data_IF_464967310010
#
_entry.id   IF_464967310010
#
_cell.length_a   1.000
_cell.length_b   1.000
_cell.length_c   1.000
_cell.angle_alpha   90.00
_cell.angle_beta   90.00
_cell.angle_gamma   90.00
#
_symmetry.space_group_name_H-M   'P 1'
#
loop_
_entity.id
_entity.type
_entity.pdbx_description
1 polymer ?
#
# COMPACT_ATOMS: atom_id res chain seq x y z
N UNK A 1 -6.64 -25.23 -22.00
CA UNK A 1 -6.70 -23.59 -22.60
C UNK A 1 -4.96 -23.25 -21.93
N UNK A 2 -4.38 -23.13 -22.18
CA UNK A 2 -2.94 -22.61 -21.90
C UNK A 2 -2.86 -21.43 -21.53
N UNK A 3 -3.28 -20.90 -20.14
CA UNK A 3 -2.81 -19.52 -19.20
C UNK A 3 -1.81 -18.83 -19.83
N UNK A 4 -1.68 -17.72 -20.96
CA UNK A 4 -0.43 -17.20 -21.10
C UNK A 4 0.08 -16.07 -19.86
N UNK A 5 -0.74 -16.04 -19.28
CA UNK A 5 -0.96 -14.40 -18.13
C UNK A 5 -0.90 -15.55 -17.14
N UNK A 6 -0.61 -16.41 -16.30
CA UNK A 6 -0.15 -16.79 -15.34
C UNK A 6 -0.85 -16.82 -14.32
N UNK A 7 -1.76 -16.81 -14.53
CA UNK A 7 -3.44 -16.56 -13.53
C UNK A 7 -3.63 -18.40 -13.00
N UNK A 8 -3.17 -18.75 -11.47
CA UNK A 8 -3.48 -20.02 -11.14
C UNK A 8 -4.60 -20.47 -10.84
N UNK A 9 -5.43 -21.56 -10.64
CA UNK A 9 -6.44 -21.31 -10.07
C UNK A 9 -6.63 -21.06 -8.67
N UNK A 10 -5.76 -20.64 -7.80
CA UNK A 10 -6.47 -20.02 -6.99
C UNK A 10 -7.02 -18.18 -7.05
N UNK A 11 -6.33 -17.96 -8.23
CA UNK A 11 -6.67 -16.17 -8.52
C UNK A 11 -8.47 -17.06 -8.96
N UNK A 12 -8.83 -17.77 -9.82
CA UNK A 12 -10.26 -17.90 -9.67
C UNK A 12 -10.77 -18.69 -8.43
N UNK A 13 -10.63 -19.22 -7.71
CA UNK A 13 -11.22 -19.91 -6.84
C UNK A 13 -11.57 -18.48 -5.41
N UNK A 14 -10.36 -17.43 -5.30
CA UNK A 14 -10.19 -16.67 -4.96
C UNK A 14 -11.58 -14.98 -5.61
N UNK A 15 -12.28 -15.47 -6.78
CA UNK A 15 -12.91 -14.61 -7.61
C UNK A 15 -12.18 -13.26 -7.98
N UNK A 16 -10.83 -13.24 -7.74
CA UNK A 16 -10.00 -12.03 -8.36
C UNK A 16 -10.12 -12.09 -9.89
N UNK A 17 -10.27 -12.83 -10.44
CA UNK A 17 -10.69 -13.20 -11.57
C UNK A 17 -11.38 -13.70 -12.00
N UNK A 18 -12.69 -13.87 -13.04
CA UNK A 18 -13.07 -15.27 -13.83
C UNK A 18 -12.90 -15.58 -15.23
N UNK A 19 -13.25 -16.40 -15.21
CA UNK A 19 -12.69 -17.28 -16.85
C UNK A 19 -12.66 -16.53 -18.32
N UNK A 20 -13.96 -16.15 -18.16
CA UNK A 20 -14.33 -14.83 -18.87
C UNK A 20 -13.61 -13.97 -18.82
N UNK A 21 -12.79 -13.53 -18.30
CA UNK A 21 -12.09 -12.09 -17.78
C UNK A 21 -10.64 -12.76 -18.36
N UNK A 22 -10.28 -13.73 -17.58
CA UNK A 22 -8.69 -14.02 -18.44
C UNK A 22 -8.16 -14.09 -19.81
N UNK A 23 -9.43 -15.30 -20.37
CA UNK A 23 -10.05 -15.17 -21.81
C UNK A 23 -9.97 -14.31 -22.36
N UNK A 24 -10.45 -12.78 -22.10
CA UNK A 24 -10.38 -11.34 -22.33
C UNK A 24 -9.29 -11.08 -22.14
N UNK A 25 -8.24 -10.99 -21.44
CA UNK A 25 -7.14 -10.50 -20.96
C UNK A 25 -5.88 -11.27 -21.85
N UNK A 26 -6.35 -12.76 -22.09
CA UNK A 26 -5.13 -13.24 -23.11
C UNK A 26 -5.45 -12.77 -24.81
N UNK A 27 -6.50 -12.29 -25.03
CA UNK A 27 -6.56 -11.56 -26.16
C UNK A 27 -6.03 -10.04 -26.03
N UNK A 28 -6.70 -9.40 -25.52
CA UNK A 28 -5.56 -8.41 -25.27
C UNK A 28 -3.96 -8.38 -25.26
N UNK A 29 -3.54 -9.30 -24.32
CA UNK A 29 -1.76 -9.53 -24.20
C UNK A 29 -1.85 -9.86 -25.63
N UNK A 30 -2.29 -11.05 -26.37
CA UNK A 30 -2.01 -11.08 -27.49
C UNK A 30 -1.51 -10.26 -28.52
N UNK A 31 -2.73 -9.52 -28.71
CA UNK A 31 -3.05 -8.35 -29.60
C UNK A 31 -2.24 -6.52 -29.28
N UNK A 32 -1.34 -6.83 -27.87
CA UNK A 32 -0.80 -5.31 -27.37
C UNK A 32 0.48 -5.72 -27.67
N UNK A 33 1.07 -4.05 -27.47
CA UNK A 33 2.49 -3.79 -27.18
C UNK A 33 3.31 -4.46 -25.55
N UNK A 34 1.74 -4.54 -24.90
CA UNK A 34 2.60 -4.94 -23.68
C UNK A 34 2.36 -6.24 -23.21
N UNK A 35 4.07 -7.22 -23.11
CA UNK A 35 4.26 -8.52 -22.77
C UNK A 35 4.63 -8.66 -21.40
N UNK A 36 4.16 -7.85 -20.38
CA UNK A 36 4.26 -8.35 -19.47
C UNK A 36 3.07 -8.49 -18.74
N UNK A 37 3.05 -9.97 -18.34
CA UNK A 37 1.84 -10.93 -17.80
C UNK A 37 1.93 -9.99 -16.69
N UNK A 38 2.86 -9.91 -15.90
CA UNK A 38 2.40 -9.27 -14.11
C UNK A 38 2.03 -8.02 -14.14
N UNK A 39 1.50 -7.23 -15.21
CA UNK A 39 0.91 -6.25 -15.66
C UNK A 39 -0.57 -6.48 -15.64
N UNK A 40 -1.14 -7.36 -16.31
CA UNK A 40 -2.39 -8.15 -16.39
C UNK A 40 -2.64 -8.90 -14.68
N UNK A 41 -2.07 -9.40 -14.23
CA UNK A 41 -2.31 -10.26 -13.16
C UNK A 41 -2.77 -9.01 -11.79
N UNK A 42 -1.37 -7.96 -11.68
CA UNK A 42 -1.79 -7.07 -10.58
C UNK A 42 -2.65 -6.04 -11.18
N UNK A 43 -3.10 -5.58 -12.66
CA UNK A 43 -4.36 -4.81 -12.98
C UNK A 43 -5.76 -5.43 -12.43
N UNK A 44 -5.84 -6.53 -12.45
CA UNK A 44 -6.96 -7.71 -12.34
C UNK A 44 -6.69 -7.40 -10.35
N UNK A 45 -5.95 -7.99 -9.71
CA UNK A 45 -5.73 -7.70 -8.36
C UNK A 45 -5.96 -6.22 -7.86
N UNK A 46 -5.47 -5.16 -8.81
CA UNK A 46 -5.84 -4.07 -8.20
C UNK A 46 -7.46 -3.31 -8.58
N UNK A 47 -7.89 -4.05 -9.92
CA UNK A 47 -9.90 -3.98 -10.06
C UNK A 47 -10.32 -5.02 -8.43
N UNK A 48 -9.85 -5.67 -8.62
CA UNK A 48 -10.46 -6.56 -7.68
C UNK A 48 -10.67 -5.83 -6.25
N UNK A 49 -9.65 -5.55 -5.47
CA UNK A 49 -9.27 -4.48 -3.86
C UNK A 49 -9.88 -3.30 -4.55
N UNK A 50 -10.17 -2.48 -5.89
CA UNK A 50 -11.38 -1.50 -5.79
C UNK A 50 -12.32 -1.76 -5.32
N UNK A 51 -13.06 -2.90 -6.18
CA UNK A 51 -14.24 -3.11 -5.88
C UNK A 51 -15.46 -4.20 -4.86
N UNK A 52 -13.91 -4.40 -3.72
CA UNK A 52 -14.56 -5.60 -3.01
C UNK A 52 -14.07 -4.60 -1.42
N UNK A 53 -13.94 -3.19 -1.36
CA UNK A 53 -13.39 -2.78 -0.08
C UNK A 53 -14.29 -1.87 0.95
N UNK A 54 -14.35 -2.10 2.10
CA UNK A 54 -13.66 -3.05 3.07
C UNK A 54 -13.48 -4.66 2.81
N UNK A 55 -12.59 -5.20 3.13
CA UNK A 55 -12.41 -6.60 2.87
C UNK A 55 -12.36 -7.44 4.01
N UNK A 56 -13.01 -8.40 4.21
CA UNK A 56 -13.32 -9.25 5.70
C UNK A 56 -11.61 -9.77 5.48
N UNK A 57 -11.59 -9.83 7.05
CA UNK A 57 -9.89 -10.74 7.17
C UNK A 57 -9.92 -11.74 6.77
N UNK A 58 -10.66 -12.84 6.27
CA UNK A 58 -10.32 -13.62 5.65
C UNK A 58 -9.64 -13.77 4.33
N UNK A 59 -10.68 -12.82 3.66
CA UNK A 59 -10.02 -12.63 2.23
C UNK A 59 -9.02 -11.71 2.11
N UNK A 60 -8.67 -11.07 3.09
CA UNK A 60 -7.46 -10.16 3.24
C UNK A 60 -6.23 -11.16 3.46
N UNK A 61 -6.45 -11.85 4.07
CA UNK A 61 -5.57 -12.91 4.50
C UNK A 61 -5.18 -13.46 3.33
N UNK A 62 -6.33 -14.34 2.79
CA UNK A 62 -6.02 -15.42 1.31
C UNK A 62 -5.46 -14.28 0.31
N UNK A 63 -5.41 -13.42 0.16
CA UNK A 63 -4.95 -12.32 -1.21
C UNK A 63 -3.52 -12.24 -0.81
N UNK A 64 -3.02 -11.90 0.50
CA UNK A 64 -1.61 -11.72 1.15
C UNK A 64 -0.85 -12.90 0.77
N UNK A 65 -1.49 -14.38 0.89
CA UNK A 65 -1.21 -15.41 0.84
C UNK A 65 -0.77 -15.78 -0.83
N UNK A 66 -2.20 -14.84 -1.79
CA UNK A 66 -1.81 -15.19 -3.05
C UNK A 66 -0.85 -14.53 -3.62
N UNK A 67 -0.20 -13.55 -2.69
CA UNK A 67 1.13 -12.63 -2.83
C UNK A 67 2.09 -13.41 -2.94
N UNK A 68 2.42 -14.47 -1.93
CA UNK A 68 3.00 -14.81 -1.48
C UNK A 68 3.67 -16.03 -2.50
N UNK A 69 2.78 -16.64 -3.13
CA UNK A 69 2.74 -17.85 -3.61
C UNK A 69 2.59 -17.34 -5.53
N UNK A 70 3.26 -16.22 -5.38
CA UNK A 70 2.91 -15.73 -6.97
C UNK A 70 4.56 -16.13 -7.67
N UNK A 71 4.34 -16.44 -9.33
CA UNK A 71 5.69 -16.77 -9.82
C UNK A 71 6.56 -15.46 -9.99
N UNK A 72 6.11 -14.32 -10.06
CA UNK A 72 7.00 -12.83 -9.58
C UNK A 72 6.99 -12.04 -8.79
N UNK A 73 8.41 -12.65 -7.91
CA UNK A 73 8.30 -12.17 -6.46
C UNK A 73 8.40 -10.27 -6.23
N UNK A 74 8.82 -9.82 -7.70
CA UNK A 74 8.36 -8.29 -7.27
C UNK A 74 6.94 -7.70 -7.18
N UNK A 75 5.93 -8.46 -8.13
CA UNK A 75 4.48 -8.38 -8.10
C UNK A 75 3.70 -8.57 -7.07
N UNK A 76 4.29 -10.35 -6.32
CA UNK A 76 3.86 -10.38 -5.45
C UNK A 76 3.95 -9.85 -4.01
N UNK A 77 4.93 -9.23 -3.96
CA UNK A 77 5.80 -8.04 -2.96
C UNK A 77 4.58 -6.84 -2.93
N UNK A 78 4.60 -6.22 -4.17
CA UNK A 78 3.44 -5.15 -4.90
C UNK A 78 2.00 -5.50 -4.29
N UNK A 79 1.27 -6.92 -4.26
CA UNK A 79 0.10 -7.26 -3.83
C UNK A 79 0.28 -7.28 -2.06
N UNK A 80 1.06 -7.52 -1.85
CA UNK A 80 1.55 -7.93 -0.16
C UNK A 80 1.33 -7.02 0.23
N UNK A 81 2.38 -5.63 -0.40
CA UNK A 81 2.53 -4.14 0.59
C UNK A 81 1.00 -3.72 0.48
N UNK A 82 0.31 -3.70 -0.58
CA UNK A 82 -1.09 -3.05 -0.83
C UNK A 82 -2.06 -3.41 0.09
N UNK A 83 -1.95 -4.58 0.40
CA UNK A 83 -2.95 -5.54 1.43
C UNK A 83 -2.17 -5.06 2.78
N UNK A 84 -1.21 -5.03 2.97
CA UNK A 84 -0.87 -4.17 4.36
C UNK A 84 -1.06 -2.95 4.45
N UNK A 85 -1.07 -2.10 3.43
CA UNK A 85 -1.38 -0.74 3.39
C UNK A 85 -2.47 0.17 3.68
N UNK A 86 -3.69 -1.37 3.84
CA UNK A 86 -5.21 -0.97 3.67
C UNK A 86 -5.68 -0.65 5.38
N UNK A 87 -6.30 0.04 5.93
CA UNK A 87 -7.11 0.68 6.73
C UNK A 87 -7.34 -0.50 7.78
N UNK A 88 -7.95 -1.37 6.99
CA UNK A 88 -8.99 -2.76 6.68
C UNK A 88 -7.96 -3.89 7.44
N UNK A 89 -6.35 -3.72 6.90
CA UNK A 89 -5.82 -4.94 7.26
C UNK A 89 -5.70 -5.61 8.26
N UNK A 90 -5.96 -6.75 8.39
CA UNK A 90 -5.68 -7.74 9.76
C UNK A 90 -4.82 -7.58 10.25
N UNK A 91 -4.31 -7.57 11.94
CA UNK A 91 -3.13 -8.04 12.61
C UNK A 91 -2.34 -9.08 12.23
N UNK A 92 -3.21 -10.33 11.90
CA UNK A 92 -2.62 -11.02 11.28
C UNK A 92 -1.70 -11.60 10.29
N UNK A 93 -1.99 -10.34 9.27
CA UNK A 93 -1.08 -10.30 7.95
C UNK A 93 -0.21 -9.13 7.92
N UNK A 94 -0.16 -8.04 9.40
CA UNK A 94 0.81 -7.37 9.79
C UNK A 94 1.76 -8.08 10.19
N UNK A 95 1.31 -9.16 10.98
CA UNK A 95 2.20 -9.87 11.61
C UNK A 95 3.35 -10.87 11.12
N UNK A 96 2.49 -11.36 9.91
CA UNK A 96 3.29 -12.08 8.99
C UNK A 96 4.27 -11.72 8.16
N UNK A 97 3.57 -10.18 7.66
CA UNK A 97 4.91 -9.41 6.84
C UNK A 97 5.54 -9.00 7.63
N UNK A 98 5.68 -8.63 8.95
CA UNK A 98 6.70 -8.30 9.83
C UNK A 98 7.99 -9.28 10.01
N UNK A 99 7.46 -10.74 10.39
CA UNK A 99 7.62 -11.92 10.83
C UNK A 99 8.70 -12.49 9.01
N UNK A 100 8.20 -11.94 8.41
CA UNK A 100 8.93 -12.41 6.61
C UNK A 100 10.59 -11.92 7.25
N UNK A 101 10.61 -10.76 7.78
CA UNK A 101 12.13 -9.90 7.67
C UNK A 101 12.48 -9.27 6.31
N UNK A 102 11.28 -9.05 5.04
CA UNK A 102 11.52 -8.51 4.24
C UNK A 102 11.67 -7.13 4.02
N UNK A 103 12.56 -6.58 4.08
CA UNK A 103 12.83 -5.03 4.37
C UNK A 103 11.51 -3.60 3.73
N UNK A 104 11.16 -4.17 2.53
CA UNK A 104 9.80 -3.88 1.64
C UNK A 104 8.87 -3.92 2.39
N UNK A 105 8.51 -5.15 2.86
CA UNK A 105 6.84 -5.32 3.83
C UNK A 105 7.35 -4.92 5.12
N UNK A 106 8.16 -4.95 5.75
CA UNK A 106 8.39 -4.45 7.06
C UNK A 106 8.28 -2.49 7.28
N UNK A 107 8.78 -2.16 5.83
CA UNK A 107 8.62 -0.74 5.89
C UNK A 107 7.20 -0.39 5.14
N UNK A 108 6.03 -1.17 4.66
CA UNK A 108 5.40 -0.53 4.44
C UNK A 108 4.42 -0.77 5.64
N UNK A 109 4.46 -1.91 6.31
CA UNK A 109 3.80 -2.35 7.89
C UNK A 109 3.76 -1.33 8.69
N UNK A 110 4.98 -0.81 9.12
CA UNK A 110 5.69 0.91 9.67
C UNK A 110 4.91 1.76 9.38
N UNK A 111 4.92 2.02 7.85
CA UNK A 111 4.14 3.56 6.97
C UNK A 111 2.74 3.38 7.32
N UNK A 112 2.13 1.97 7.45
CA UNK A 112 0.86 1.61 7.65
C UNK A 112 -0.23 1.93 9.04
N UNK A 113 0.91 1.68 10.02
CA UNK A 113 0.47 1.93 11.61
C UNK A 113 0.42 3.47 11.85
N UNK A 114 1.21 3.85 11.18
CA UNK A 114 1.45 5.06 11.70
C UNK A 114 0.86 6.31 11.07
N UNK A 115 0.26 5.96 9.72
CA UNK A 115 -0.88 6.81 9.15
C UNK A 115 -2.56 5.95 9.78
N UNK A 116 -2.28 4.77 9.82
CA UNK A 116 -4.00 4.77 10.86
C UNK A 116 -3.81 5.41 12.22
N UNK A 117 -2.90 5.64 12.89
CA UNK A 117 -2.93 6.02 14.23
C UNK A 117 -2.96 7.65 14.02
N UNK A 118 -2.50 8.28 12.84
CA UNK A 118 -2.21 9.61 12.68
C UNK A 118 -4.30 10.00 12.24
N UNK A 119 -4.91 8.77 11.43
CA UNK A 119 -6.42 9.09 10.99
C UNK A 119 -6.89 9.07 12.46
N UNK A 120 -6.50 8.75 13.58
CA UNK A 120 -7.21 8.26 15.08
C UNK A 120 -7.20 9.68 15.53
N UNK A 121 -5.92 10.60 15.22
CA UNK A 121 -5.58 11.77 15.89
C UNK A 121 -4.57 12.13 16.54
N UNK A 122 -3.91 13.15 16.01
CA UNK A 122 -2.39 13.63 16.27
C UNK A 122 -1.93 14.15 17.96
N UNK A 123 -1.40 12.86 18.50
CA UNK A 123 -0.91 13.40 20.07
C UNK A 123 0.74 13.38 19.63
N UNK A 124 1.51 14.17 20.78
CA UNK A 124 2.94 14.78 20.56
C UNK A 124 3.98 13.20 20.41
N UNK A 125 3.61 12.47 21.62
CA UNK A 125 4.14 11.57 20.96
C UNK A 125 3.88 10.55 19.26
N UNK A 126 3.06 10.96 19.03
CA UNK A 126 2.64 10.56 17.54
C UNK A 126 3.19 11.15 16.72
N UNK A 127 3.15 12.51 17.22
CA UNK A 127 3.94 13.40 16.23
C UNK A 127 6.04 13.28 16.26
N UNK A 128 6.29 12.84 17.40
CA UNK A 128 7.36 12.66 17.54
C UNK A 128 8.29 11.59 16.94
N UNK A 129 7.00 10.19 17.01
CA UNK A 129 7.57 9.18 16.22
C UNK A 129 7.19 9.38 14.82
N UNK A 130 6.54 9.75 14.24
CA UNK A 130 6.05 9.93 13.14
C UNK A 130 7.48 11.12 12.50
N UNK A 131 7.83 12.06 13.01
CA UNK A 131 8.93 12.98 12.17
C UNK A 131 10.35 11.77 12.87
N UNK A 132 10.69 10.97 13.55
CA UNK A 132 11.89 10.27 13.33
C UNK A 132 11.86 8.93 12.56
N UNK A 133 10.58 8.47 11.99
CA UNK A 133 10.74 7.63 11.38
C UNK A 133 11.19 7.51 9.90
N UNK A 134 11.29 8.81 9.55
CA UNK A 134 11.99 9.67 8.25
C UNK A 134 11.14 8.75 6.75
N UNK A 135 9.91 8.56 7.14
CA UNK A 135 9.31 8.36 5.70
C UNK A 135 8.27 8.78 5.21
N UNK A 136 8.99 9.32 3.92
CA UNK A 136 8.38 10.96 3.22
C UNK A 136 7.01 10.86 3.61
N UNK A 137 6.41 9.53 3.24
CA UNK A 137 4.04 9.37 3.24
C UNK A 137 4.44 9.37 4.09
N UNK A 138 5.02 9.26 5.37
CA UNK A 138 4.57 9.50 7.00
C UNK A 138 3.83 10.77 6.98
N UNK A 139 5.38 11.85 6.78
CA UNK A 139 5.50 12.91 7.12
C UNK A 139 4.37 13.82 5.88
N UNK A 140 4.05 13.71 5.08
CA UNK A 140 3.11 14.19 4.23
C UNK A 140 2.01 14.02 4.29
N UNK A 141 1.87 12.76 4.79
CA UNK A 141 0.20 12.65 5.82
C UNK A 141 0.45 13.65 7.34
N UNK A 142 1.26 13.65 7.79
CA UNK A 142 1.71 14.79 9.25
C UNK A 142 1.20 16.05 8.66
N UNK A 143 1.89 16.27 7.56
CA UNK A 143 2.23 18.05 7.29
C UNK A 143 0.42 18.16 7.07
N UNK A 144 -0.31 17.02 6.67
CA UNK A 144 -1.83 17.47 6.02
C UNK A 144 -2.76 17.75 7.29
N UNK A 145 -2.23 17.73 8.53
CA UNK A 145 -2.67 17.30 9.48
C UNK A 145 -3.74 18.52 9.93
N UNK A 146 -5.05 19.05 9.86
CA UNK A 146 -4.78 20.09 10.11
C UNK A 146 -4.79 21.16 11.62
N UNK A 147 -4.33 20.05 13.05
CA UNK A 147 -4.15 20.51 14.28
C UNK A 147 -2.69 20.58 14.59
N UNK A 148 -1.65 20.57 13.74
CA UNK A 148 -0.47 21.04 13.44
C UNK A 148 -0.74 22.10 14.19
N UNK A 149 0.65 22.79 15.43
CA UNK A 149 0.60 23.70 15.63
C UNK A 149 1.81 24.39 14.69
N UNK A 150 2.68 25.44 14.90
CA UNK A 150 3.14 26.73 14.58
C UNK A 150 4.54 25.61 14.89
N UNK A 151 5.03 25.43 15.97
CA UNK A 151 6.27 24.75 16.55
C UNK A 151 6.12 23.43 15.64
N UNK A 152 5.22 22.58 15.78
CA UNK A 152 5.12 21.02 14.82
C UNK A 152 5.37 21.95 13.95
N UNK A 153 5.17 22.44 12.21
CA UNK A 153 5.31 23.30 11.61
C UNK A 153 6.86 23.40 11.38
N UNK A 154 7.33 24.31 12.24
CA UNK A 154 9.08 24.43 12.09
C UNK A 154 9.56 23.43 12.32
N UNK A 155 9.26 22.50 13.29
CA UNK A 155 9.94 21.05 13.39
C UNK A 155 10.13 20.21 12.28
N UNK A 156 8.63 20.15 11.15
CA UNK A 156 9.26 19.45 9.98
C UNK A 156 9.41 20.28 8.92
N UNK A 157 9.53 21.87 9.21
CA UNK A 157 10.65 21.84 7.83
C UNK A 157 11.48 22.43 7.66
N UNK A 158 12.22 22.00 9.08
CA UNK A 158 13.48 21.45 9.24
C UNK A 158 13.77 19.81 9.28
N UNK A 159 13.33 19.36 9.82
CA UNK A 159 13.68 17.49 9.81
C UNK A 159 12.96 16.79 8.55
N UNK A 160 11.98 17.40 7.73
CA UNK A 160 11.53 16.34 7.48
C UNK A 160 11.97 15.77 6.25
N UNK A 161 11.74 14.63 5.85
CA UNK A 161 12.39 13.52 5.29
C UNK A 161 12.44 14.05 3.62
N UNK A 162 12.00 14.42 2.79
CA UNK A 162 12.42 15.31 1.87
C UNK A 162 12.27 16.89 1.47
N UNK A 163 12.47 17.35 0.58
CA UNK A 163 12.58 18.66 0.45
C UNK A 163 11.61 19.08 0.55
N UNK A 164 10.42 18.33 -0.60
CA UNK A 164 9.15 18.54 -0.98
C UNK A 164 8.11 18.58 0.93
N UNK A 165 8.76 18.02 1.65
CA UNK A 165 7.38 17.32 2.76
C UNK A 165 8.33 19.17 3.36
N UNK A 166 9.40 19.32 3.50
CA UNK A 166 10.49 20.69 3.89
C UNK A 166 9.15 21.90 3.82
N UNK A 167 9.18 21.89 2.20
CA UNK A 167 8.65 22.57 1.38
C UNK A 167 6.84 22.89 1.75
N UNK A 168 6.33 22.03 1.82
CA UNK A 168 4.85 22.01 2.47
C UNK A 168 4.42 22.44 3.68
N UNK A 169 5.70 22.15 4.39
CA UNK A 169 5.64 22.65 6.14
C UNK A 169 5.88 23.99 6.35
N UNK A 170 6.81 24.32 5.27
CA UNK A 170 6.76 25.66 5.31
C UNK A 170 5.68 26.79 4.52
N UNK A 171 5.41 26.46 3.49
CA UNK A 171 4.09 26.72 3.14
C UNK A 171 3.03 27.06 3.90
N UNK A 172 2.51 25.84 4.55
CA UNK A 172 1.58 25.79 5.78
C UNK A 172 1.61 27.34 6.57
N UNK A 173 3.25 27.16 7.50
CA UNK A 173 3.88 28.14 8.30
C UNK A 173 3.59 29.68 8.15
N UNK A 174 3.68 29.56 6.84
CA UNK A 174 3.41 31.09 6.38
C UNK A 174 1.84 31.70 6.22
N UNK A 175 1.04 30.70 5.84
CA UNK A 175 -0.75 30.64 5.90
C UNK A 175 -1.32 30.76 7.29
N UNK A 176 -0.24 30.41 8.39
CA UNK A 176 -0.62 30.97 9.72
C UNK A 176 -0.76 32.07 10.57
N UNK A 177 -0.36 33.10 9.82
CA UNK A 177 0.08 34.54 9.66
C UNK A 177 -1.55 35.33 9.52
#
# INVERSE_FOLDING_TARGET
MKNLLGFTDRWLTLGVVTRERVEALDWEFESSSDKNSEHYRYGAFRDYLAAHRPLPPAVAEALYSLGEEDLDRGMGGAMMSDIVWLPECPPTVRDRALASGERSLVTAVHRAVLITELDRGLTEELFDRCLTATYGVVHRALVARPELTRPQLERIAEAGATRAVRNLAAVRLRGLR
#
